data_IF_080571901682
#
_entry.id   IF_080571901682
#
_cell.length_a   1.000
_cell.length_b   1.000
_cell.length_c   1.000
_cell.angle_alpha   90.00
_cell.angle_beta   90.00
_cell.angle_gamma   90.00
#
_symmetry.space_group_name_H-M   'P 1'
#
loop_
_entity.id
_entity.type
_entity.pdbx_description
1 polymer ?
#
# COMPACT_ATOMS: atom_id res chain seq x y z
N UNK A 1 5.30 0.08 -6.73
CA UNK A 1 5.47 1.53 -7.58
C UNK A 1 4.44 1.87 -8.70
N UNK A 2 3.53 3.31 -8.23
CA UNK A 2 2.66 3.94 -9.12
C UNK A 2 2.78 4.55 -10.26
N UNK A 3 2.31 3.69 -10.96
CA UNK A 3 2.22 4.06 -13.18
C UNK A 3 1.53 5.22 -13.12
N UNK A 4 1.43 5.97 -14.18
CA UNK A 4 0.30 7.20 -14.75
C UNK A 4 -1.25 6.21 -15.03
N UNK A 5 -0.96 4.75 -15.69
CA UNK A 5 -2.42 3.73 -16.00
C UNK A 5 -2.39 3.84 -14.61
N UNK A 6 -2.08 3.12 -13.43
CA UNK A 6 -2.86 3.04 -12.04
C UNK A 6 -3.35 4.00 -11.99
N UNK A 7 -2.41 5.29 -11.62
CA UNK A 7 -3.29 6.87 -11.01
C UNK A 7 -4.83 6.94 -11.47
N UNK A 8 -4.19 7.37 -13.30
CA UNK A 8 -5.84 7.32 -14.09
C UNK A 8 -6.93 6.29 -13.85
N UNK A 9 -6.31 4.98 -13.55
CA UNK A 9 -7.43 3.84 -13.20
C UNK A 9 -8.07 4.48 -12.11
N UNK A 10 -7.19 5.13 -11.01
CA UNK A 10 -7.79 5.62 -9.92
C UNK A 10 -8.66 6.80 -10.07
N UNK A 11 -8.43 7.97 -10.50
CA UNK A 11 -9.44 8.62 -10.84
C UNK A 11 -10.71 8.39 -11.62
N UNK A 12 -10.57 7.50 -12.07
CA UNK A 12 -11.67 7.09 -13.15
C UNK A 12 -12.62 6.41 -11.86
N UNK A 13 -12.55 6.42 -10.81
CA UNK A 13 -13.41 5.21 -9.98
C UNK A 13 -13.75 6.17 -8.64
N UNK A 14 -13.07 7.36 -8.37
CA UNK A 14 -13.15 8.67 -7.88
C UNK A 14 -14.59 9.39 -8.54
N UNK A 15 -15.30 10.25 -7.59
CA UNK A 15 -16.72 10.63 -7.90
C UNK A 15 -16.39 11.90 -8.38
N UNK A 16 -17.30 12.93 -9.23
CA UNK A 16 -16.62 14.05 -10.20
C UNK A 16 -16.07 15.07 -9.42
N UNK A 17 -16.50 15.39 -7.65
CA UNK A 17 -15.93 16.28 -6.88
C UNK A 17 -15.12 15.09 -5.54
N UNK A 18 -14.16 15.57 -5.40
CA UNK A 18 -13.54 14.50 -4.02
C UNK A 18 -12.38 15.77 -3.65
N UNK A 19 -12.06 15.93 -2.47
CA UNK A 19 -10.92 16.36 -2.15
C UNK A 19 -9.63 15.84 -1.97
N UNK A 20 -8.40 16.58 -2.11
CA UNK A 20 -7.00 16.09 -2.20
C UNK A 20 -6.69 15.26 -1.17
N UNK A 21 -7.25 15.32 -0.04
CA UNK A 21 -6.43 14.30 0.74
C UNK A 21 -7.35 12.98 0.43
N UNK A 22 -8.22 13.14 -0.20
CA UNK A 22 -9.29 11.69 -0.86
C UNK A 22 -8.03 11.10 -1.24
N UNK A 23 -7.83 11.69 -2.61
CA UNK A 23 -6.93 11.23 -3.91
C UNK A 23 -5.53 10.66 -3.16
N UNK A 24 -5.18 11.50 -1.95
CA UNK A 24 -3.85 10.68 -1.62
C UNK A 24 -3.74 9.46 -0.94
N UNK A 25 -4.62 9.67 0.21
CA UNK A 25 -5.05 8.37 0.98
C UNK A 25 -5.22 7.10 -0.10
N UNK A 26 -5.85 7.26 -1.07
CA UNK A 26 -6.38 5.81 -2.08
C UNK A 26 -4.99 6.12 -2.95
N UNK A 27 -4.06 6.93 -3.09
CA UNK A 27 -2.74 6.57 -3.83
C UNK A 27 -1.79 5.67 -3.07
N UNK A 28 -2.12 6.10 -1.78
CA UNK A 28 -1.04 5.63 -0.73
C UNK A 28 -1.25 4.32 -0.84
N UNK A 29 -2.53 3.96 -0.20
CA UNK A 29 -2.94 2.58 0.07
C UNK A 29 -2.29 1.77 -1.40
N UNK A 30 -2.70 2.54 -2.70
CA UNK A 30 -2.59 1.21 -4.02
C UNK A 30 -1.16 1.40 -3.80
N UNK A 31 -0.03 2.21 -3.63
CA UNK A 31 1.62 2.04 -3.56
C UNK A 31 1.83 1.01 -2.70
N UNK A 32 0.98 0.94 -1.39
CA UNK A 32 1.40 0.07 0.05
C UNK A 32 1.21 -1.41 -0.89
N UNK A 33 0.28 -1.85 -1.52
CA UNK A 33 -0.37 -2.87 -1.74
C UNK A 33 0.23 -3.61 -3.02
N UNK A 34 0.88 -2.74 -3.86
CA UNK A 34 1.97 -2.71 -4.91
C UNK A 34 3.30 -3.29 -4.05
N UNK A 35 3.93 -2.17 -3.60
CA UNK A 35 4.70 -3.04 -2.67
C UNK A 35 5.19 -3.87 -1.90
N UNK A 36 3.86 -4.72 -1.39
CA UNK A 36 3.77 -6.02 -0.67
C UNK A 36 3.87 -6.81 -1.78
N UNK A 37 2.83 -6.79 -2.79
CA UNK A 37 2.94 -7.97 -3.65
C UNK A 37 4.32 -7.98 -4.57
N UNK A 38 5.02 -7.07 -4.84
CA UNK A 38 6.47 -6.94 -4.94
C UNK A 38 7.74 -7.42 -3.87
N UNK A 39 7.27 -7.22 -2.56
CA UNK A 39 7.98 -8.20 -1.52
C UNK A 39 7.93 -9.19 -2.27
N UNK A 40 6.87 -10.03 -1.65
CA UNK A 40 5.97 -11.23 -2.19
C UNK A 40 7.04 -12.13 -3.36
N UNK A 41 6.87 -11.53 -4.34
CA UNK A 41 7.64 -11.90 -5.92
C UNK A 41 9.49 -11.99 -5.37
N UNK A 42 10.17 -10.88 -4.60
CA UNK A 42 11.14 -11.02 -4.27
C UNK A 42 11.71 -11.97 -2.60
N UNK A 43 10.54 -12.53 -2.21
CA UNK A 43 11.04 -13.56 -0.98
C UNK A 43 11.00 -13.08 0.20
N UNK A 44 10.67 -11.36 -0.13
CA UNK A 44 11.14 -10.54 1.36
C UNK A 44 9.66 -10.21 2.47
N UNK A 45 9.32 -11.84 2.69
CA UNK A 45 8.71 -12.09 3.80
C UNK A 45 8.89 -12.55 4.94
N UNK A 46 7.99 -12.93 5.83
CA UNK A 46 8.23 -13.17 7.33
C UNK A 46 7.55 -14.37 7.69
N UNK A 47 7.98 -15.37 8.60
CA UNK A 47 7.08 -16.64 9.01
C UNK A 47 6.28 -15.52 10.23
N UNK A 48 5.27 -15.46 10.72
CA UNK A 48 4.26 -15.44 11.87
C UNK A 48 5.05 -15.17 13.02
N UNK A 49 5.80 -16.24 13.59
CA UNK A 49 6.74 -15.95 14.50
C UNK A 49 7.44 -14.84 15.04
N UNK A 50 8.29 -14.90 13.42
CA UNK A 50 9.31 -13.46 13.28
C UNK A 50 8.50 -12.07 13.20
N UNK A 51 7.16 -11.78 12.90
CA UNK A 51 6.54 -10.92 12.82
C UNK A 51 6.59 -10.85 14.42
N UNK A 52 5.41 -11.97 15.24
CA UNK A 52 5.60 -11.68 16.45
C UNK A 52 7.00 -11.01 17.27
N UNK A 53 8.20 -11.71 17.15
CA UNK A 53 9.21 -10.91 17.76
C UNK A 53 9.45 -9.50 17.18
N UNK A 54 9.04 -8.98 15.93
CA UNK A 54 9.31 -7.68 15.83
C UNK A 54 8.45 -6.43 16.50
N UNK A 55 7.02 -7.51 16.33
CA UNK A 55 5.98 -6.27 16.67
C UNK A 55 6.02 -6.06 18.49
N UNK A 56 6.76 -7.40 18.79
CA UNK A 56 7.33 -6.75 20.93
C UNK A 56 8.18 -5.48 20.52
N UNK A 57 8.56 -5.18 19.45
CA UNK A 57 9.70 -4.03 19.54
C UNK A 57 9.07 -2.62 19.90
N UNK A 58 7.46 -3.09 19.51
CA UNK A 58 6.88 -1.47 19.14
C UNK A 58 5.66 -1.73 19.67
N UNK A 59 5.83 -2.32 20.90
CA UNK A 59 4.58 -2.41 21.72
C UNK A 59 5.36 -2.24 23.11
N UNK A 60 6.38 -2.33 23.51
CA UNK A 60 7.41 -2.60 24.51
C UNK A 60 7.77 -0.95 25.17
#
# INVERSE_FOLDING_TARGET
MLTKEVVNKQIKELPDEFTLDELIERLLIVEKVNLGLKDIEEGRTVSEAELDKRMQKWFA
#
